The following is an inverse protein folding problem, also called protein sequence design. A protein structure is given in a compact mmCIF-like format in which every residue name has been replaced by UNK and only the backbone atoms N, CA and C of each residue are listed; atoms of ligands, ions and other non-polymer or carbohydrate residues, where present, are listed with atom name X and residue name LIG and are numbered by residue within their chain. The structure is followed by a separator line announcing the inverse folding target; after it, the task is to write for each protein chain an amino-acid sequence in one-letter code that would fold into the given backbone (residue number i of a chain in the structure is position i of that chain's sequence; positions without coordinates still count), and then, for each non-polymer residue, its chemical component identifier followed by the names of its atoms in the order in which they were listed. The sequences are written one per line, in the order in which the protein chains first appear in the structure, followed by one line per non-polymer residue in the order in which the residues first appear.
data_IF_998051682265
#
_entry.id   IF_998051682265
#
_cell.length_a   1.000
_cell.length_b   1.000
_cell.length_c   1.000
_cell.angle_alpha   90.00
_cell.angle_beta   90.00
_cell.angle_gamma   90.00
#
_symmetry.space_group_name_H-M   'P 1'
#
loop_
_entity.id
_entity.type
_entity.pdbx_description
1 polymer ?
#
# COMPACT_ATOMS: atom_id res chain seq x y z
N UNK A 1 2.03 21.02 5.22
CA UNK A 1 2.21 19.93 3.66
C UNK A 1 2.71 18.75 3.81
N UNK A 2 4.19 18.04 4.03
CA UNK A 2 4.88 16.64 3.88
C UNK A 2 4.60 16.02 5.03
N UNK A 3 3.83 16.53 6.37
CA UNK A 3 3.00 15.01 7.22
C UNK A 3 1.91 14.62 7.04
N UNK A 4 0.98 15.58 5.89
CA UNK A 4 -0.52 15.00 5.87
C UNK A 4 -0.36 13.87 4.28
N UNK A 5 0.71 14.46 3.44
CA UNK A 5 0.78 13.04 2.76
C UNK A 5 1.83 11.56 3.23
N UNK A 6 2.33 12.05 4.15
CA UNK A 6 2.74 10.36 4.91
C UNK A 6 1.62 10.03 5.68
N UNK A 7 0.62 10.76 6.45
CA UNK A 7 -0.57 10.11 7.19
C UNK A 7 -1.25 9.29 5.67
N UNK A 8 -1.51 10.03 4.27
CA UNK A 8 -2.09 9.48 4.01
C UNK A 8 -1.59 8.20 2.78
N UNK A 9 -0.06 7.43 3.35
CA UNK A 9 0.41 6.77 2.82
C UNK A 9 0.38 5.96 3.89
N UNK A 10 -0.15 5.83 5.06
CA UNK A 10 -0.37 4.51 5.85
C UNK A 10 -1.40 3.89 5.42
N UNK A 11 -2.86 4.87 5.04
CA UNK A 11 -4.22 4.03 5.26
C UNK A 11 -3.93 3.35 4.14
N UNK A 12 -2.96 2.70 2.82
CA UNK A 12 -3.24 1.60 1.89
C UNK A 12 -2.78 0.73 2.52
N UNK A 13 -1.55 0.63 3.02
CA UNK A 13 -1.16 0.21 4.25
C UNK A 13 -1.78 -0.98 4.69
N UNK A 14 -2.44 -0.09 5.67
CA UNK A 14 -3.09 -0.58 6.68
C UNK A 14 -4.08 -1.52 6.30
N UNK A 15 -5.25 -0.99 5.23
CA UNK A 15 -6.06 -1.25 4.43
C UNK A 15 -5.99 -2.71 3.76
N UNK A 16 -4.66 -3.08 2.94
CA UNK A 16 -3.88 -4.05 2.44
C UNK A 16 -3.74 -5.10 3.05
N UNK A 17 -3.15 -4.69 4.48
CA UNK A 17 -2.54 -5.72 5.59
C UNK A 17 -4.19 -6.40 6.05
N UNK A 18 -4.86 -5.51 6.68
CA UNK A 18 -6.41 -6.07 7.28
C UNK A 18 -6.72 -7.14 6.09
N UNK A 19 -7.51 -6.80 4.86
CA UNK A 19 -7.62 -7.91 3.85
C UNK A 19 -6.94 -8.81 3.66
N UNK A 20 -6.09 -8.78 3.43
CA UNK A 20 -4.51 -9.85 3.87
C UNK A 20 -4.94 -10.62 4.39
N UNK A 21 -4.78 -10.43 6.10
CA UNK A 21 -4.98 -11.32 7.15
C UNK A 21 -6.49 -12.03 7.01
N UNK A 22 -7.20 -11.24 6.69
CA UNK A 22 -8.86 -11.83 7.11
C UNK A 22 -9.02 -12.76 5.56
N UNK A 23 -8.00 -12.77 4.92
CA UNK A 23 -8.30 -13.88 3.65
C UNK A 23 -7.35 -15.55 4.61
N UNK A 24 -6.28 -14.95 4.62
CA UNK A 24 -4.70 -16.31 5.45
C UNK A 24 -6.23 -16.64 6.77
N UNK A 25 -6.96 -15.91 7.26
CA UNK A 25 -7.93 -16.44 8.67
C UNK A 25 -9.33 -16.75 7.88
N UNK A 26 -9.62 -17.58 6.39
CA UNK A 26 -10.28 -17.45 5.96
C UNK A 26 -12.17 -17.04 6.03
N UNK A 27 -12.09 -15.69 6.73
CA UNK A 27 -13.17 -15.03 7.51
C UNK A 27 -13.97 -14.70 6.50
N UNK A 28 -15.07 -15.15 5.70
CA UNK A 28 -15.56 -14.77 4.75
C UNK A 28 -17.32 -14.37 5.03
N UNK A 29 -17.58 -13.21 5.49
CA UNK A 29 -19.20 -12.53 5.51
C UNK A 29 -18.92 -12.02 4.15
N UNK A 30 -19.97 -11.82 3.26
CA UNK A 30 -20.56 -11.29 1.96
C UNK A 30 -20.03 -9.74 2.43
N UNK A 31 -20.28 -8.94 3.26
CA UNK A 31 -20.08 -7.93 3.44
C UNK A 31 -18.37 -8.03 3.62
N UNK A 32 -17.54 -8.71 3.88
CA UNK A 32 -16.22 -7.98 4.08
C UNK A 32 -15.45 -8.94 2.15
N UNK A 33 -16.12 -9.35 1.51
CA UNK A 33 -15.76 -9.45 0.14
C UNK A 33 -16.04 -8.13 -0.62
N UNK A 34 -17.72 -7.55 -0.82
CA UNK A 34 -17.80 -6.51 -1.26
C UNK A 34 -16.63 -5.22 -0.77
N UNK A 35 -16.05 -4.78 0.27
CA UNK A 35 -15.53 -4.00 0.87
C UNK A 35 -14.22 -4.48 1.19
N UNK A 36 -13.59 -6.34 0.81
CA UNK A 36 -12.30 -6.22 -0.15
C UNK A 36 -12.37 -5.82 -1.31
N UNK A 37 -13.06 -5.81 -2.25
CA UNK A 37 -13.16 -5.32 -3.71
C UNK A 37 -12.96 -3.73 -4.01
N UNK A 38 -14.03 -2.67 -3.27
CA UNK A 38 -13.70 -1.55 -3.03
C UNK A 38 -12.80 -0.80 -2.41
N UNK A 39 -12.18 -1.20 -1.57
CA UNK A 39 -10.80 -0.34 -0.55
C UNK A 39 -9.92 -1.23 -1.10
N UNK A 40 -9.41 -2.37 -1.79
CA UNK A 40 -8.53 -3.15 -2.10
C UNK A 40 -7.66 -2.57 -3.17
N UNK A 41 -8.87 -2.15 -4.25
CA UNK A 41 -8.24 -1.98 -5.60
C UNK A 41 -7.66 -0.30 -5.27
N UNK A 42 -8.36 0.85 -4.79
CA UNK A 42 -7.95 1.96 -4.85
C UNK A 42 -6.99 2.27 -3.98
N UNK A 43 -6.70 1.03 -2.77
CA UNK A 43 -5.05 0.80 -2.13
C UNK A 43 -4.30 1.05 -2.55
N UNK A 44 -4.22 -0.61 -3.35
CA UNK A 44 -3.48 -0.62 -4.06
C UNK A 44 -3.18 0.59 -5.49
N UNK A 45 -3.71 0.99 -5.73
CA UNK A 45 -3.52 1.91 -6.68
C UNK A 45 -2.68 3.43 -6.49
N UNK A 46 -3.04 3.56 -4.86
CA UNK A 46 -2.28 4.78 -4.28
C UNK A 46 -1.35 4.48 -3.96
N UNK A 47 -0.74 2.92 -3.27
CA UNK A 47 0.53 2.80 -2.80
C UNK A 47 1.31 2.59 -3.94
N UNK A 48 1.07 2.17 -5.07
CA UNK A 48 1.61 2.21 -6.52
C UNK A 48 2.22 3.40 -7.02
N UNK A 49 1.05 4.22 -7.00
CA UNK A 49 1.67 5.64 -7.08
C UNK A 49 2.21 6.37 -6.24
N UNK A 50 2.95 5.89 -4.91
CA UNK A 50 3.53 6.49 -4.09
C UNK A 50 4.26 5.89 -4.12
N UNK A 51 4.92 4.39 -4.76
CA UNK A 51 5.93 3.64 -4.95
C UNK A 51 6.60 4.64 -6.21
N UNK A 52 5.72 4.56 -7.41
CA UNK A 52 6.31 5.80 -8.55
C UNK A 52 6.62 6.32 -8.23
N UNK A 53 6.52 7.57 -7.31
CA UNK A 53 6.64 9.11 -6.92
C UNK A 53 7.98 8.88 -6.50
N UNK A 54 8.56 7.84 -4.82
CA UNK A 54 9.52 7.64 -4.49
C UNK A 54 10.20 7.39 -5.74
N UNK A 55 10.38 6.24 -6.57
CA UNK A 55 11.32 6.30 -7.31
C UNK A 55 11.79 7.38 -8.14
N UNK A 56 10.94 8.15 -8.66
CA UNK A 56 11.09 9.43 -9.54
C UNK A 56 12.02 10.35 -8.74
N UNK A 57 11.72 10.41 -7.34
CA UNK A 57 12.42 11.15 -6.28
C UNK A 57 13.87 10.73 -6.59
N UNK A 58 13.94 9.14 -6.08
CA UNK A 58 15.39 8.53 -6.45
C UNK A 58 15.99 8.94 -7.73
N UNK A 59 15.36 8.52 -9.07
CA UNK A 59 16.37 9.23 -10.27
C UNK A 59 16.66 10.09 -9.91
N UNK A 60 15.97 11.55 -9.81
CA UNK A 60 16.26 12.54 -9.79
C UNK A 60 17.49 13.27 -8.63
N UNK A 61 17.65 12.34 -7.59
CA UNK A 61 18.68 12.58 -6.71
C UNK A 61 18.09 13.34 -5.52
N UNK A 62 17.20 13.93 -5.63
CA UNK A 62 16.51 14.88 -4.92
C UNK A 62 16.12 13.86 -3.23
N UNK A 63 16.46 13.28 -2.75
CA UNK A 63 15.88 12.18 -1.63
C UNK A 63 16.58 12.69 -0.31
N UNK A 64 15.06 13.02 0.51
CA UNK A 64 15.39 13.02 1.98
C UNK A 64 14.56 11.66 2.42
N UNK A 65 15.36 10.73 2.71
CA UNK A 65 15.47 9.11 3.00
C UNK A 65 14.44 9.09 4.39
N UNK A 66 13.00 8.97 4.36
CA UNK A 66 11.92 9.24 4.80
C UNK A 66 11.56 7.27 5.20
N UNK A 67 11.47 6.97 6.73
CA UNK A 67 11.08 5.53 7.15
C UNK A 67 10.14 5.04 6.30
N UNK A 68 9.01 6.11 6.31
CA UNK A 68 7.91 5.52 5.81
C UNK A 68 7.64 5.08 4.12
N UNK A 69 8.52 6.15 3.75
CA UNK A 69 8.61 5.91 2.31
C UNK A 69 9.16 4.39 2.32
N UNK A 70 10.55 4.19 2.91
CA UNK A 70 10.68 3.05 2.90
C UNK A 70 9.81 2.17 3.21
N UNK A 71 8.92 1.78 3.74
CA UNK A 71 8.02 0.82 4.31
C UNK A 71 7.09 0.79 3.19
N UNK A 72 6.42 1.86 2.79
CA UNK A 72 5.98 1.87 1.49
C UNK A 72 6.58 0.62 0.92
N UNK A 73 7.92 1.37 -0.36
CA UNK A 73 8.37 0.71 -0.84
C UNK A 73 8.57 -0.73 -0.78
N UNK A 74 8.95 -1.03 0.61
CA UNK A 74 9.09 -2.68 1.15
C UNK A 74 7.26 -3.54 0.62
N UNK A 75 6.18 -2.77 1.28
CA UNK A 75 4.95 -3.21 1.44
C UNK A 75 4.82 -3.41 -0.35
N UNK A 76 4.90 -2.62 -1.27
CA UNK A 76 4.67 -2.44 -2.75
C UNK A 76 5.26 -3.91 -3.42
N UNK A 77 6.05 -4.20 -2.81
CA UNK A 77 7.18 -5.37 -3.41
C UNK A 77 6.55 -6.45 -2.57
N UNK A 78 6.13 -6.41 -1.69
CA UNK A 78 5.34 -7.87 -1.12
C UNK A 78 3.63 -7.63 -1.76
N UNK A 79 3.35 -6.75 -2.17
CA UNK A 79 2.57 -6.87 -2.86
C UNK A 79 2.26 -7.13 -4.59
N UNK A 80 3.53 -7.39 -5.11
CA UNK A 80 3.75 -7.67 -6.50
C UNK A 80 4.10 -9.01 -6.19
N UNK A 81 4.58 -9.45 -5.22
CA UNK A 81 4.93 -11.01 -4.80
C UNK A 81 3.64 -11.75 -4.80
N UNK A 82 2.94 -11.06 -3.85
CA UNK A 82 1.41 -11.95 -3.57
C UNK A 82 0.75 -12.18 -4.76
N UNK A 83 0.91 -11.60 -6.00
CA UNK A 83 0.24 -11.20 -7.12
C UNK A 83 0.89 -12.67 -8.19
N UNK A 84 2.39 -12.60 -8.39
CA UNK A 84 2.39 -14.10 -8.49
C UNK A 84 2.86 -15.39 -7.90
N UNK A 85 2.62 -15.36 -6.30
CA UNK A 85 2.88 -16.46 -6.01
C UNK A 85 1.12 -16.87 -5.65
#
# INVERSE_FOLDING_TARGET
MKQKTQSLSLIPIVVISIFYISYLLKWEPVLLGVFRELLLLPSVLIQISFTVYFIIKVLKKEIKFNLLAIINFIFSLLLILSFIV
#
